data_IF_869118734140
#
_entry.id   IF_869118734140
#
_cell.length_a   1.000
_cell.length_b   1.000
_cell.length_c   1.000
_cell.angle_alpha   90.00
_cell.angle_beta   90.00
_cell.angle_gamma   90.00
#
_symmetry.space_group_name_H-M   'P 1'
#
loop_
_entity.id
_entity.type
_entity.pdbx_description
1 polymer ?
2 polymer ?
#
# COMPACT_ATOMS: atom_id res chain seq x y z
N UNK A 1 17.35 -16.10 -13.14
CA UNK A 1 18.11 -17.34 -12.86
C UNK A 1 17.33 -18.20 -11.88
N UNK A 2 17.66 -19.49 -11.83
CA UNK A 2 16.97 -20.42 -10.94
C UNK A 2 15.67 -20.91 -11.55
N UNK A 3 15.39 -20.44 -12.77
CA UNK A 3 14.17 -20.83 -13.47
C UNK A 3 12.97 -20.75 -12.52
N UNK A 4 12.57 -21.90 -11.97
CA UNK A 4 11.44 -21.94 -11.07
C UNK A 4 10.16 -21.45 -11.76
N UNK A 5 9.05 -22.08 -11.44
CA UNK A 5 7.77 -21.71 -12.03
C UNK A 5 7.17 -20.51 -11.32
N UNK A 6 7.88 -20.02 -10.30
CA UNK A 6 7.42 -18.86 -9.54
C UNK A 6 7.43 -17.61 -10.41
N UNK A 7 8.29 -17.62 -11.43
CA UNK A 7 8.37 -16.47 -12.34
C UNK A 7 7.06 -16.31 -13.10
N UNK A 8 6.46 -17.43 -13.49
CA UNK A 8 5.21 -17.41 -14.23
C UNK A 8 4.09 -16.78 -13.41
N UNK A 9 4.03 -17.12 -12.12
CA UNK A 9 3.00 -16.57 -11.24
C UNK A 9 3.16 -15.05 -11.17
N UNK A 10 4.40 -14.62 -11.02
CA UNK A 10 4.71 -13.20 -10.93
C UNK A 10 4.33 -12.45 -12.21
N UNK A 11 4.65 -13.05 -13.35
CA UNK A 11 4.34 -12.44 -14.63
C UNK A 11 2.84 -12.26 -14.85
N UNK A 12 2.06 -13.28 -14.49
CA UNK A 12 0.61 -13.25 -14.68
C UNK A 12 -0.07 -12.15 -13.88
N UNK A 13 0.35 -11.94 -12.64
CA UNK A 13 -0.29 -10.91 -11.80
C UNK A 13 -0.02 -9.50 -12.36
N UNK A 14 1.16 -9.29 -12.94
CA UNK A 14 1.49 -7.98 -13.48
C UNK A 14 0.54 -7.58 -14.61
N UNK A 15 0.22 -8.55 -15.47
CA UNK A 15 -0.68 -8.30 -16.59
C UNK A 15 -2.10 -7.99 -16.11
N UNK A 16 -2.54 -8.71 -15.08
CA UNK A 16 -3.89 -8.54 -14.55
C UNK A 16 -4.11 -7.17 -13.91
N UNK A 17 -3.10 -6.65 -13.23
CA UNK A 17 -3.24 -5.36 -12.56
C UNK A 17 -3.37 -4.22 -13.56
N UNK A 18 -4.27 -3.29 -13.27
CA UNK A 18 -4.48 -2.11 -14.11
C UNK A 18 -3.34 -1.13 -13.90
N UNK A 19 -3.19 -0.16 -14.81
CA UNK A 19 -2.11 0.81 -14.67
C UNK A 19 -2.27 1.57 -13.36
N UNK A 20 -3.52 1.80 -12.95
CA UNK A 20 -3.78 2.50 -11.69
C UNK A 20 -3.30 1.65 -10.51
N UNK A 21 -3.60 0.35 -10.56
CA UNK A 21 -3.20 -0.57 -9.49
C UNK A 21 -1.69 -0.82 -9.51
N UNK A 22 -1.12 -0.86 -10.70
CA UNK A 22 0.31 -1.09 -10.86
C UNK A 22 1.11 -0.03 -10.09
N UNK A 23 0.58 1.19 -10.04
CA UNK A 23 1.24 2.27 -9.33
C UNK A 23 1.35 1.94 -7.83
N UNK A 24 0.31 1.32 -7.29
CA UNK A 24 0.30 0.96 -5.88
C UNK A 24 1.42 -0.02 -5.55
N UNK A 25 1.69 -0.94 -6.47
CA UNK A 25 2.76 -1.93 -6.24
C UNK A 25 4.11 -1.22 -6.05
N UNK A 26 4.39 -0.22 -6.89
CA UNK A 26 5.64 0.52 -6.77
C UNK A 26 5.67 1.26 -5.44
N UNK A 27 4.53 1.85 -5.10
CA UNK A 27 4.39 2.59 -3.85
C UNK A 27 4.62 1.69 -2.63
N UNK A 28 3.95 0.55 -2.62
CA UNK A 28 4.05 -0.39 -1.52
C UNK A 28 5.47 -0.95 -1.38
N UNK A 29 6.11 -1.25 -2.52
CA UNK A 29 7.48 -1.79 -2.51
C UNK A 29 8.50 -0.67 -2.68
N UNK A 30 8.04 0.56 -2.59
CA UNK A 30 8.93 1.72 -2.74
C UNK A 30 10.03 1.66 -1.68
N UNK A 31 9.64 1.37 -0.44
CA UNK A 31 10.60 1.26 0.64
C UNK A 31 11.58 0.12 0.39
N UNK A 32 11.05 -1.03 -0.04
CA UNK A 32 11.87 -2.20 -0.31
C UNK A 32 12.84 -1.94 -1.46
N UNK A 33 12.35 -1.26 -2.51
CA UNK A 33 13.19 -0.97 -3.68
C UNK A 33 13.25 0.53 -3.95
N UNK A 34 14.47 1.04 -4.14
CA UNK A 34 14.67 2.45 -4.42
C UNK A 34 14.47 2.73 -5.91
N UNK A 35 13.43 2.13 -6.48
CA UNK A 35 13.13 2.28 -7.89
C UNK A 35 14.32 1.84 -8.73
N UNK A 36 15.08 0.89 -8.19
CA UNK A 36 16.24 0.35 -8.90
C UNK A 36 15.79 -0.45 -10.11
N UNK A 37 14.53 -0.90 -10.05
CA UNK A 37 13.95 -1.70 -11.12
C UNK A 37 13.92 -0.90 -12.43
N UNK A 38 14.21 -1.50 -13.57
CA UNK A 38 14.13 -0.77 -14.88
C UNK A 38 12.75 -0.10 -15.04
N UNK A 39 12.52 0.60 -16.12
CA UNK A 39 11.22 1.29 -16.36
C UNK A 39 10.02 0.34 -16.22
N UNK A 40 10.20 -0.90 -16.64
CA UNK A 40 9.13 -1.90 -16.57
C UNK A 40 8.88 -2.31 -15.12
N UNK A 41 7.60 -2.32 -14.74
CA UNK A 41 7.22 -2.70 -13.37
C UNK A 41 7.25 -4.22 -13.19
N UNK A 42 7.24 -4.93 -14.31
CA UNK A 42 7.25 -6.39 -14.24
C UNK A 42 8.52 -6.86 -13.52
N UNK A 43 9.61 -6.16 -13.77
CA UNK A 43 10.89 -6.48 -13.16
C UNK A 43 10.88 -6.21 -11.65
N UNK A 44 9.95 -5.39 -11.17
CA UNK A 44 9.89 -5.04 -9.76
C UNK A 44 9.73 -6.30 -8.90
N UNK A 45 8.77 -7.13 -9.26
CA UNK A 45 8.54 -8.36 -8.51
C UNK A 45 9.73 -9.31 -8.66
N UNK A 46 10.33 -9.30 -9.85
CA UNK A 46 11.46 -10.18 -10.14
C UNK A 46 12.64 -9.91 -9.20
N UNK A 47 12.96 -8.64 -8.97
CA UNK A 47 14.09 -8.33 -8.08
C UNK A 47 13.76 -8.67 -6.63
N UNK A 48 12.49 -8.55 -6.26
CA UNK A 48 12.07 -8.89 -4.91
C UNK A 48 12.26 -10.38 -4.66
N UNK A 49 11.94 -11.19 -5.66
CA UNK A 49 12.08 -12.64 -5.54
C UNK A 49 13.54 -13.01 -5.32
N UNK A 50 14.43 -12.34 -6.03
CA UNK A 50 15.86 -12.61 -5.90
C UNK A 50 16.33 -12.36 -4.48
N UNK A 51 15.79 -11.30 -3.87
CA UNK A 51 16.15 -10.96 -2.50
C UNK A 51 15.60 -12.00 -1.53
N UNK A 52 14.59 -12.75 -2.00
CA UNK A 52 13.98 -13.79 -1.16
C UNK A 52 12.96 -13.17 -0.22
N UNK A 53 12.72 -11.87 -0.38
CA UNK A 53 11.77 -11.17 0.47
C UNK A 53 10.34 -11.34 -0.02
N UNK A 54 10.17 -11.94 -1.21
CA UNK A 54 8.83 -12.12 -1.76
C UNK A 54 8.17 -13.36 -1.15
N UNK A 55 7.24 -13.11 -0.23
CA UNK A 55 6.45 -14.15 0.41
C UNK A 55 5.09 -14.23 -0.29
N UNK A 56 4.46 -15.40 -0.33
CA UNK A 56 3.17 -15.45 -1.01
C UNK A 56 2.15 -14.64 -0.23
N UNK A 57 2.24 -14.71 1.10
CA UNK A 57 1.30 -13.98 1.94
C UNK A 57 1.35 -12.51 1.59
N UNK A 58 2.54 -12.02 1.29
CA UNK A 58 2.69 -10.63 0.91
C UNK A 58 1.91 -10.36 -0.37
N UNK A 59 2.01 -11.28 -1.34
CA UNK A 59 1.28 -11.11 -2.59
C UNK A 59 -0.21 -11.02 -2.32
N UNK A 60 -0.70 -11.84 -1.40
CA UNK A 60 -2.11 -11.80 -1.05
C UNK A 60 -2.46 -10.41 -0.51
N UNK A 61 -1.58 -9.86 0.33
CA UNK A 61 -1.78 -8.56 0.90
C UNK A 61 -1.73 -7.49 -0.19
N UNK A 62 -0.78 -7.62 -1.10
CA UNK A 62 -0.62 -6.66 -2.19
C UNK A 62 -1.85 -6.64 -3.10
N UNK A 63 -2.37 -7.83 -3.42
CA UNK A 63 -3.54 -7.91 -4.29
C UNK A 63 -4.79 -7.38 -3.57
N UNK A 64 -4.87 -7.62 -2.27
CA UNK A 64 -6.02 -7.17 -1.49
C UNK A 64 -6.17 -5.63 -1.49
N UNK A 65 -5.07 -4.91 -1.26
CA UNK A 65 -5.13 -3.44 -1.23
C UNK A 65 -5.70 -2.86 -2.52
N UNK A 66 -5.30 -3.42 -3.67
CA UNK A 66 -5.80 -2.93 -4.95
C UNK A 66 -7.23 -3.41 -5.21
N UNK A 67 -7.85 -3.97 -4.16
CA UNK A 67 -9.23 -4.46 -4.26
C UNK A 67 -9.38 -5.52 -5.37
N UNK A 68 -8.46 -6.48 -5.43
CA UNK A 68 -8.53 -7.54 -6.44
C UNK A 68 -8.79 -8.90 -5.80
N UNK A 69 -9.93 -9.04 -5.14
CA UNK A 69 -10.27 -10.31 -4.51
C UNK A 69 -10.49 -11.37 -5.58
N UNK A 70 -10.89 -10.92 -6.77
CA UNK A 70 -11.14 -11.82 -7.89
C UNK A 70 -9.87 -12.55 -8.30
N UNK A 71 -8.76 -11.82 -8.38
CA UNK A 71 -7.49 -12.40 -8.78
C UNK A 71 -6.94 -13.32 -7.71
N UNK A 72 -7.31 -13.08 -6.45
CA UNK A 72 -6.82 -13.92 -5.37
C UNK A 72 -7.26 -15.35 -5.58
N UNK A 73 -8.51 -15.52 -6.00
CA UNK A 73 -9.05 -16.85 -6.23
C UNK A 73 -8.29 -17.55 -7.37
N UNK A 74 -8.06 -16.82 -8.46
CA UNK A 74 -7.39 -17.39 -9.61
C UNK A 74 -5.90 -17.70 -9.38
N UNK A 75 -5.18 -16.76 -8.76
CA UNK A 75 -3.73 -16.94 -8.57
C UNK A 75 -3.37 -17.76 -7.31
N UNK A 76 -3.87 -17.34 -6.13
CA UNK A 76 -3.52 -18.03 -4.88
C UNK A 76 -4.68 -18.85 -4.30
N UNK A 77 -5.82 -18.88 -4.97
CA UNK A 77 -6.94 -19.65 -4.47
C UNK A 77 -7.26 -19.24 -3.02
N UNK A 78 -7.22 -17.93 -2.75
CA UNK A 78 -7.49 -17.42 -1.40
C UNK A 78 -8.87 -16.78 -1.32
N UNK A 79 -9.63 -17.17 -0.30
CA UNK A 79 -10.99 -16.66 -0.16
C UNK A 79 -10.96 -15.18 0.26
N UNK A 80 -11.88 -14.40 -0.27
CA UNK A 80 -11.93 -12.98 0.06
C UNK A 80 -12.15 -12.78 1.56
N UNK A 81 -13.08 -13.56 2.13
CA UNK A 81 -13.37 -13.47 3.55
C UNK A 81 -12.17 -13.88 4.41
N UNK A 82 -11.38 -14.83 3.87
CA UNK A 82 -10.20 -15.31 4.58
C UNK A 82 -9.22 -14.16 4.80
N UNK A 83 -9.13 -13.29 3.80
CA UNK A 83 -8.23 -12.15 3.88
C UNK A 83 -8.61 -11.23 5.05
N UNK A 84 -9.91 -11.03 5.24
CA UNK A 84 -10.40 -10.15 6.31
C UNK A 84 -9.98 -10.66 7.68
N UNK A 85 -10.09 -11.97 7.92
CA UNK A 85 -9.71 -12.53 9.20
C UNK A 85 -8.19 -12.64 9.30
N UNK A 86 -7.56 -13.00 8.20
CA UNK A 86 -6.12 -13.12 8.15
C UNK A 86 -5.45 -11.78 8.45
N UNK A 87 -5.95 -10.70 7.86
CA UNK A 87 -5.35 -9.39 8.10
C UNK A 87 -5.68 -8.87 9.48
N UNK A 88 -6.58 -9.56 10.19
CA UNK A 88 -6.95 -9.13 11.53
C UNK A 88 -5.69 -9.05 12.39
N UNK A 89 -4.79 -10.00 12.19
CA UNK A 89 -3.53 -10.01 12.93
C UNK A 89 -2.69 -8.81 12.50
N UNK A 90 -3.08 -8.21 11.38
CA UNK A 90 -2.40 -7.04 10.84
C UNK A 90 -0.90 -7.30 10.61
N UNK A 91 -0.56 -8.34 9.87
CA UNK A 91 0.86 -8.66 9.55
C UNK A 91 1.35 -7.85 8.34
N UNK A 92 2.59 -7.36 8.40
CA UNK A 92 3.15 -6.57 7.30
C UNK A 92 4.57 -7.02 6.96
N UNK A 93 4.80 -7.33 5.69
CA UNK A 93 6.12 -7.73 5.23
C UNK A 93 7.09 -6.56 5.37
N UNK A 94 6.60 -5.37 5.00
CA UNK A 94 7.39 -4.15 5.07
C UNK A 94 6.79 -3.21 6.10
N UNK A 95 7.48 -2.11 6.41
CA UNK A 95 6.98 -1.17 7.39
C UNK A 95 5.51 -0.85 7.12
N UNK A 96 4.72 -0.84 8.17
CA UNK A 96 3.28 -0.57 8.06
C UNK A 96 3.03 0.85 7.54
N UNK A 97 4.04 1.71 7.61
CA UNK A 97 3.87 3.09 7.17
C UNK A 97 3.43 3.17 5.70
N UNK A 98 4.14 2.46 4.83
CA UNK A 98 3.82 2.50 3.40
C UNK A 98 2.45 1.88 3.13
N UNK A 99 2.18 0.73 3.77
CA UNK A 99 0.91 0.04 3.59
C UNK A 99 -0.24 0.86 4.17
N UNK A 100 0.02 1.50 5.31
CA UNK A 100 -1.01 2.29 5.98
C UNK A 100 -1.57 3.34 5.03
N UNK A 101 -0.67 4.04 4.34
CA UNK A 101 -1.09 5.08 3.41
C UNK A 101 -1.91 4.51 2.26
N UNK A 102 -1.47 3.37 1.71
CA UNK A 102 -2.18 2.75 0.60
C UNK A 102 -3.57 2.25 1.04
N UNK A 103 -3.62 1.61 2.19
CA UNK A 103 -4.88 1.06 2.70
C UNK A 103 -5.90 2.18 2.97
N UNK A 104 -5.45 3.27 3.59
CA UNK A 104 -6.35 4.37 3.89
C UNK A 104 -6.92 4.97 2.61
N UNK A 105 -6.08 5.15 1.61
CA UNK A 105 -6.53 5.71 0.33
C UNK A 105 -7.60 4.82 -0.28
N UNK A 106 -7.43 3.51 -0.15
CA UNK A 106 -8.39 2.57 -0.69
C UNK A 106 -9.75 2.75 -0.03
N UNK A 107 -9.76 2.99 1.27
CA UNK A 107 -11.01 3.16 2.00
C UNK A 107 -11.72 4.43 1.56
N UNK A 108 -10.97 5.49 1.31
CA UNK A 108 -11.56 6.75 0.88
C UNK A 108 -12.05 6.66 -0.55
N UNK A 109 -13.21 7.27 -0.82
CA UNK A 109 -13.77 7.27 -2.17
C UNK A 109 -13.29 8.49 -2.94
N UNK A 110 -13.74 8.63 -4.18
CA UNK A 110 -13.33 9.76 -5.00
C UNK A 110 -13.79 11.09 -4.39
N UNK A 111 -15.01 11.10 -3.87
CA UNK A 111 -15.56 12.31 -3.25
C UNK A 111 -14.74 12.71 -2.02
N UNK A 112 -14.34 11.72 -1.25
CA UNK A 112 -13.56 11.96 -0.04
C UNK A 112 -12.23 12.62 -0.36
N UNK A 113 -11.60 12.17 -1.44
CA UNK A 113 -10.31 12.72 -1.85
C UNK A 113 -10.44 14.21 -2.16
N UNK A 114 -11.50 14.59 -2.88
CA UNK A 114 -11.70 15.99 -3.24
C UNK A 114 -11.89 16.85 -2.00
N UNK A 115 -12.67 16.35 -1.04
CA UNK A 115 -12.92 17.10 0.19
C UNK A 115 -11.65 17.25 1.01
N UNK A 116 -10.80 16.21 0.98
CA UNK A 116 -9.56 16.22 1.73
C UNK A 116 -8.63 17.35 1.23
N UNK A 117 -8.67 17.59 -0.07
CA UNK A 117 -7.83 18.61 -0.68
C UNK A 117 -8.15 20.00 -0.11
N UNK A 118 -9.43 20.31 0.06
CA UNK A 118 -9.81 21.61 0.58
C UNK A 118 -9.20 21.84 1.96
N UNK A 119 -9.21 20.81 2.79
CA UNK A 119 -8.63 20.91 4.12
C UNK A 119 -7.13 21.18 4.02
N UNK A 120 -6.50 20.53 3.04
CA UNK A 120 -5.07 20.67 2.83
C UNK A 120 -4.69 22.07 2.37
N UNK A 121 -5.62 22.78 1.74
CA UNK A 121 -5.34 24.14 1.26
C UNK A 121 -4.95 25.06 2.42
N UNK A 122 -5.64 24.92 3.55
CA UNK A 122 -5.39 25.78 4.70
C UNK A 122 -3.95 25.60 5.21
N UNK A 123 -3.48 24.36 5.27
CA UNK A 123 -2.12 24.10 5.75
C UNK A 123 -1.11 24.22 4.62
N UNK A 124 -1.48 23.68 3.45
CA UNK A 124 -0.60 23.72 2.29
C UNK A 124 -0.49 25.14 1.75
N UNK A 125 -1.57 25.90 1.87
CA UNK A 125 -1.57 27.28 1.39
C UNK A 125 -1.81 27.35 -0.11
N UNK A 126 -2.36 26.27 -0.67
CA UNK A 126 -2.65 26.22 -2.10
C UNK A 126 -1.38 25.90 -2.90
N UNK A 127 -0.74 24.79 -2.56
CA UNK A 127 0.48 24.37 -3.26
C UNK A 127 0.13 23.54 -4.49
N UNK A 128 1.15 22.90 -5.07
CA UNK A 128 0.93 22.08 -6.25
C UNK A 128 -0.03 20.93 -5.92
N UNK A 129 -1.32 21.22 -5.93
CA UNK A 129 -2.33 20.22 -5.61
C UNK A 129 -3.56 20.37 -6.53
N UNK A 130 -4.14 19.23 -6.93
CA UNK A 130 -5.31 19.27 -7.80
C UNK A 130 -6.17 18.02 -7.57
N UNK A 131 -7.44 18.12 -7.96
CA UNK A 131 -8.36 17.00 -7.79
C UNK A 131 -7.97 15.82 -8.69
N UNK A 132 -7.21 16.12 -9.73
CA UNK A 132 -6.77 15.09 -10.67
C UNK A 132 -5.91 14.05 -9.97
N UNK A 133 -5.04 14.50 -9.07
CA UNK A 133 -4.15 13.60 -8.34
C UNK A 133 -4.95 12.68 -7.42
N UNK A 134 -4.54 11.41 -7.38
CA UNK A 134 -5.21 10.41 -6.54
C UNK A 134 -4.73 10.52 -5.10
N UNK A 135 -5.40 9.79 -4.21
CA UNK A 135 -5.02 9.81 -2.80
C UNK A 135 -3.56 9.39 -2.63
N UNK A 136 -3.15 8.37 -3.36
CA UNK A 136 -1.79 7.88 -3.27
C UNK A 136 -0.83 9.00 -3.64
N UNK A 137 -1.17 9.74 -4.68
CA UNK A 137 -0.33 10.86 -5.12
C UNK A 137 -0.23 11.92 -4.02
N UNK A 138 -1.34 12.15 -3.31
CA UNK A 138 -1.37 13.15 -2.24
C UNK A 138 -0.35 12.79 -1.14
N UNK A 139 -0.21 11.50 -0.86
CA UNK A 139 0.71 11.06 0.18
C UNK A 139 2.15 11.49 -0.12
N UNK A 140 2.60 11.26 -1.35
CA UNK A 140 3.95 11.64 -1.72
C UNK A 140 4.06 13.16 -1.87
N UNK A 141 2.94 13.80 -2.17
CA UNK A 141 2.91 15.25 -2.33
C UNK A 141 3.31 15.94 -1.03
N UNK A 142 2.80 15.42 0.08
CA UNK A 142 3.08 15.99 1.39
C UNK A 142 4.55 15.81 1.77
N UNK A 143 5.17 14.76 1.22
CA UNK A 143 6.57 14.48 1.52
C UNK A 143 7.45 15.67 1.10
N UNK A 144 7.13 16.25 -0.04
CA UNK A 144 7.91 17.40 -0.54
C UNK A 144 7.83 18.56 0.44
N UNK A 145 6.64 18.76 1.00
CA UNK A 145 6.41 19.86 1.95
C UNK A 145 6.86 19.48 3.36
N UNK A 146 7.18 18.20 3.55
CA UNK A 146 7.62 17.72 4.86
C UNK A 146 6.61 18.07 5.95
N UNK A 147 5.32 17.91 5.64
CA UNK A 147 4.27 18.19 6.62
C UNK A 147 3.95 16.92 7.37
N UNK A 148 4.24 15.79 6.72
CA UNK A 148 4.00 14.47 7.29
C UNK A 148 5.29 13.67 7.28
N UNK A 149 5.63 13.09 8.43
CA UNK A 149 6.85 12.28 8.57
C UNK A 149 6.50 10.90 9.11
N UNK A 150 7.30 9.89 8.85
CA UNK A 150 7.02 8.51 9.36
C UNK A 150 6.73 8.45 10.86
N UNK A 151 7.47 9.22 11.65
CA UNK A 151 7.29 9.22 13.10
C UNK A 151 6.37 10.33 13.58
N UNK A 152 5.86 11.16 12.67
CA UNK A 152 4.97 12.24 13.05
C UNK A 152 3.93 12.48 11.98
N UNK A 153 2.67 12.15 12.27
CA UNK A 153 1.59 12.35 11.31
C UNK A 153 0.75 13.56 11.72
N UNK A 154 0.09 13.43 12.87
CA UNK A 154 -0.76 14.49 13.45
C UNK A 154 -1.73 15.12 12.45
N UNK A 155 -1.21 15.76 11.41
CA UNK A 155 -2.04 16.43 10.41
C UNK A 155 -2.96 15.43 9.70
N UNK A 156 -2.43 14.26 9.39
CA UNK A 156 -3.22 13.25 8.68
C UNK A 156 -4.48 12.89 9.47
N UNK A 157 -4.33 12.69 10.78
CA UNK A 157 -5.46 12.33 11.62
C UNK A 157 -6.51 13.44 11.67
N UNK A 158 -6.05 14.69 11.77
CA UNK A 158 -6.97 15.82 11.87
C UNK A 158 -7.83 15.98 10.61
N UNK A 159 -7.22 15.94 9.44
CA UNK A 159 -7.96 16.10 8.19
C UNK A 159 -8.96 14.96 7.99
N UNK A 160 -8.52 13.74 8.28
CA UNK A 160 -9.38 12.58 8.11
C UNK A 160 -10.55 12.64 9.09
N UNK A 161 -10.27 13.10 10.30
CA UNK A 161 -11.31 13.22 11.32
C UNK A 161 -12.41 14.16 10.83
N UNK A 162 -12.01 15.24 10.16
CA UNK A 162 -12.97 16.20 9.64
C UNK A 162 -13.92 15.51 8.67
N UNK A 163 -13.36 14.62 7.85
CA UNK A 163 -14.16 13.88 6.89
C UNK A 163 -15.06 12.88 7.65
N UNK A 164 -15.00 12.96 8.97
CA UNK A 164 -15.79 12.08 9.84
C UNK A 164 -15.43 10.61 9.62
N UNK A 165 -14.14 10.35 9.43
CA UNK A 165 -13.65 8.98 9.23
C UNK A 165 -12.87 8.52 10.47
N UNK A 166 -13.62 8.10 11.49
CA UNK A 166 -13.03 7.64 12.75
C UNK A 166 -12.20 6.36 12.54
N UNK A 167 -12.69 5.46 11.69
CA UNK A 167 -11.98 4.20 11.47
C UNK A 167 -10.56 4.44 10.95
N UNK A 168 -10.42 5.39 10.02
CA UNK A 168 -9.10 5.70 9.49
C UNK A 168 -8.20 6.25 10.59
N UNK A 169 -8.77 7.11 11.44
CA UNK A 169 -8.02 7.69 12.53
C UNK A 169 -7.52 6.60 13.48
N UNK A 170 -8.39 5.63 13.76
CA UNK A 170 -8.05 4.52 14.65
C UNK A 170 -6.88 3.71 14.09
N UNK A 171 -6.91 3.44 12.79
CA UNK A 171 -5.85 2.66 12.16
C UNK A 171 -4.50 3.37 12.30
N UNK A 172 -4.53 4.70 12.14
CA UNK A 172 -3.31 5.48 12.25
C UNK A 172 -2.73 5.37 13.65
N UNK A 173 -3.60 5.36 14.65
CA UNK A 173 -3.16 5.26 16.04
C UNK A 173 -2.37 3.96 16.23
N UNK A 174 -2.81 2.88 15.60
CA UNK A 174 -2.12 1.61 15.71
C UNK A 174 -0.69 1.77 15.22
N UNK A 175 -0.54 2.44 14.08
CA UNK A 175 0.78 2.68 13.50
C UNK A 175 1.67 3.46 14.48
N UNK A 176 1.14 4.55 15.03
CA UNK A 176 1.91 5.35 15.97
C UNK A 176 2.34 4.51 17.17
N UNK A 177 1.46 3.62 17.61
CA UNK A 177 1.77 2.75 18.74
C UNK A 177 2.69 1.62 18.30
N UNK A 178 2.83 1.46 16.97
CA UNK A 178 3.69 0.41 16.41
C UNK A 178 5.07 0.96 16.05
N UNK A 179 5.44 2.08 16.65
CA UNK A 179 6.74 2.69 16.38
C UNK A 179 7.87 1.89 17.03
N UNK A 180 7.54 1.15 18.08
CA UNK A 180 8.55 0.34 18.77
C UNK A 180 8.84 -0.93 17.98
N UNK A 181 9.28 -0.75 16.74
CA UNK A 181 9.60 -1.90 15.88
C UNK A 181 11.00 -2.44 16.18
N UNK A 182 11.80 -1.63 16.87
CA UNK A 182 13.17 -2.01 17.20
C UNK A 182 13.97 -2.34 15.95
N UNK A 183 13.77 -1.53 14.90
CA UNK A 183 14.48 -1.73 13.63
C UNK A 183 15.54 -0.65 13.45
N UNK A 184 16.79 -1.08 13.28
CA UNK A 184 17.89 -0.13 13.10
C UNK A 184 19.04 -0.80 12.36
N UNK A 185 19.96 0.01 11.84
CA UNK A 185 21.10 -0.52 11.10
C UNK A 185 22.03 -1.30 12.04
N UNK B 1 -3.95 -16.26 7.58
CA UNK B 1 -3.75 -17.20 6.44
C UNK B 1 -2.42 -17.91 6.60
N UNK B 2 -1.49 -17.62 5.69
CA UNK B 2 -0.19 -18.29 5.70
C UNK B 2 -0.38 -19.73 5.30
N UNK B 3 -1.61 -20.19 5.52
CA UNK B 3 -2.03 -21.54 5.19
C UNK B 3 -2.74 -21.54 3.86
N UNK B 4 -3.01 -20.35 3.37
CA UNK B 4 -3.69 -20.18 2.09
C UNK B 4 -2.82 -19.32 1.20
N UNK B 5 -1.63 -19.05 1.71
CA UNK B 5 -0.63 -18.27 0.99
C UNK B 5 0.39 -19.19 0.32
N UNK B 6 0.82 -20.21 1.05
CA UNK B 6 1.79 -21.17 0.52
C UNK B 6 1.50 -21.58 -0.92
N UNK B 7 0.34 -21.20 -1.43
CA UNK B 7 -0.08 -21.55 -2.79
C UNK B 7 0.96 -21.13 -3.83
N UNK B 8 1.50 -19.94 -3.68
CA UNK B 8 2.50 -19.46 -4.63
C UNK B 8 1.97 -19.57 -6.06
#
# INVERSE_FOLDING_TARGET
MGRSDSAEVIHQVEEALDTDEKEMLLFLCRDVAIDVVPPNVRDLLDILRERGKLSVGDLAELLYRVRRFDLLKRILKMDRKAVETHLLRNPHLVSDYRVLMAEIGEDLDKSDVSSLIGLMKDYMGRGKISKEKSFLDLVVELEKLNLVAPDQLDLLEKCLKNIHRIDLKTKIQKYKQLEHHHHHH
DFSRNLYD
#
